data_IF_643382710787
#
_entry.id   IF_643382710787
#
_cell.length_a   1.000
_cell.length_b   1.000
_cell.length_c   1.000
_cell.angle_alpha   90.00
_cell.angle_beta   90.00
_cell.angle_gamma   90.00
#
_symmetry.space_group_name_H-M   'P 1'
#
loop_
_entity.id
_entity.type
_entity.pdbx_description
1 polymer ?
#
# COMPACT_ATOMS: atom_id res chain seq x y z
N UNK A 1 13.47 -18.11 -10.15
CA UNK A 1 12.93 -17.52 -8.91
C UNK A 1 11.36 -17.68 -8.83
N UNK A 2 11.21 -17.05 -7.37
CA UNK A 2 9.65 -17.58 -7.29
C UNK A 2 8.87 -16.09 -7.24
N UNK A 3 8.04 -15.81 -8.48
CA UNK A 3 7.43 -14.72 -8.36
C UNK A 3 6.58 -14.76 -7.24
N UNK A 4 6.51 -15.45 -6.41
CA UNK A 4 5.12 -14.98 -5.24
C UNK A 4 6.24 -13.98 -4.32
N UNK A 5 7.18 -14.33 -4.20
CA UNK A 5 8.28 -13.55 -3.18
C UNK A 5 8.62 -12.44 -3.54
N UNK A 6 8.89 -12.21 -5.03
CA UNK A 6 8.70 -10.46 -5.67
C UNK A 6 7.68 -10.07 -5.12
N UNK A 7 6.56 -10.56 -5.96
CA UNK A 7 5.23 -9.48 -5.17
C UNK A 7 5.37 -9.45 -3.91
N UNK A 8 5.27 -10.01 -3.30
CA UNK A 8 5.04 -10.13 -1.76
C UNK A 8 5.99 -8.93 -1.52
N UNK A 9 7.52 -9.02 -1.88
CA UNK A 9 8.55 -8.05 -1.42
C UNK A 9 8.11 -6.39 -1.67
N UNK A 10 7.21 -6.50 -3.04
CA UNK A 10 6.88 -5.36 -3.81
C UNK A 10 5.30 -4.71 -2.85
N UNK A 11 4.48 -5.39 -2.82
CA UNK A 11 3.40 -5.64 -1.66
C UNK A 11 3.94 -4.72 -0.39
N UNK A 12 4.83 -5.32 0.12
CA UNK A 12 5.65 -4.41 1.67
C UNK A 12 6.24 -3.05 1.36
N UNK A 13 6.60 -2.76 0.03
CA UNK A 13 6.89 -1.79 0.07
C UNK A 13 6.04 -0.45 -0.54
N UNK A 14 4.73 -1.47 -1.09
CA UNK A 14 3.85 -0.64 -1.12
C UNK A 14 3.02 0.00 -0.13
N UNK A 15 2.98 -0.59 0.84
CA UNK A 15 2.86 -0.53 2.57
C UNK A 15 3.26 0.85 3.09
N UNK A 16 4.52 0.57 2.88
CA UNK A 16 5.77 1.37 3.62
C UNK A 16 5.35 2.78 3.18
N UNK A 17 5.41 2.96 1.64
CA UNK A 17 5.47 3.58 1.06
C UNK A 17 3.32 5.02 1.21
N UNK A 18 2.91 4.43 1.37
CA UNK A 18 1.31 4.43 1.83
C UNK A 18 1.08 4.88 3.14
N UNK A 19 1.94 4.83 3.85
CA UNK A 19 2.24 5.40 5.43
C UNK A 19 3.08 6.20 5.12
N UNK A 20 4.01 6.29 4.45
CA UNK A 20 4.82 7.91 4.22
C UNK A 20 4.38 8.80 3.46
N UNK A 21 3.27 8.20 2.76
CA UNK A 21 2.09 9.16 2.03
C UNK A 21 1.08 10.25 2.93
N UNK A 22 0.79 9.20 3.75
CA UNK A 22 -0.33 9.76 4.90
C UNK A 22 0.71 10.76 5.98
N UNK A 23 1.89 10.57 5.88
CA UNK A 23 2.38 11.34 7.18
C UNK A 23 2.87 12.85 6.57
N UNK A 24 3.62 12.49 4.89
CA UNK A 24 3.71 13.69 4.19
C UNK A 24 2.50 14.70 3.67
N UNK A 25 1.31 14.29 4.09
CA UNK A 25 -0.26 14.55 3.52
C UNK A 25 -0.83 15.31 5.35
N UNK A 26 -0.22 15.08 6.17
CA UNK A 26 -0.48 15.77 7.30
C UNK A 26 -0.92 17.43 7.37
N UNK A 27 -1.94 17.93 7.12
CA UNK A 27 -2.50 19.62 6.76
C UNK A 27 -2.68 19.65 5.36
N UNK A 28 -2.74 18.77 4.88
CA UNK A 28 -3.71 18.96 3.52
C UNK A 28 -5.09 17.68 3.49
N UNK A 29 -6.17 18.57 3.56
CA UNK A 29 -7.40 17.02 3.49
C UNK A 29 -7.60 16.82 2.41
N UNK A 30 -6.82 16.70 1.31
CA UNK A 30 -7.16 16.47 -0.35
C UNK A 30 -6.35 15.18 -0.31
N UNK A 31 -4.84 15.67 -0.01
CA UNK A 31 -3.85 14.43 0.14
C UNK A 31 -3.80 13.33 1.42
N UNK A 32 -4.17 13.83 2.76
CA UNK A 32 -5.12 12.59 3.79
C UNK A 32 -6.12 11.62 2.96
N UNK A 33 -7.15 12.25 2.66
CA UNK A 33 -8.19 11.87 1.55
C UNK A 33 -7.47 10.31 0.58
N UNK A 34 -6.69 11.02 -0.22
CA UNK A 34 -5.84 10.31 -1.37
C UNK A 34 -4.79 9.27 -0.36
N UNK A 35 -4.29 9.66 0.13
CA UNK A 35 -3.30 8.01 0.86
C UNK A 35 -4.10 7.51 1.70
N UNK A 36 -4.90 7.93 2.64
CA UNK A 36 -6.18 6.26 2.89
C UNK A 36 -6.82 5.54 1.91
N UNK A 37 -7.35 5.95 0.85
CA UNK A 37 -7.67 5.28 -0.45
C UNK A 37 -6.58 4.35 -0.88
N UNK A 38 -5.72 4.61 -0.98
CA UNK A 38 -4.24 4.46 -1.43
C UNK A 38 -4.08 3.28 -1.11
N UNK A 39 -3.57 3.45 0.59
CA UNK A 39 -3.73 2.66 1.57
C UNK A 39 -4.75 1.31 1.84
N UNK A 40 -5.96 1.57 1.37
CA UNK A 40 -7.21 0.65 1.14
C UNK A 40 -6.51 -0.20 0.18
N UNK A 41 -6.56 0.43 -1.46
CA UNK A 41 -6.09 -0.49 -2.31
C UNK A 41 -5.18 -1.44 -2.22
N UNK A 42 -3.54 -1.17 -1.41
CA UNK A 42 -2.38 -1.98 -1.01
C UNK A 42 -3.44 -3.17 -0.25
N UNK A 43 -4.01 -2.85 1.08
CA UNK A 43 -4.09 -3.78 1.55
C UNK A 43 -5.29 -5.43 0.92
N UNK A 44 -6.67 -4.02 -0.44
CA UNK A 44 -7.47 -5.12 -0.41
C UNK A 44 -6.56 -6.30 -1.84
N UNK A 45 -5.64 -5.55 -2.89
CA UNK A 45 -4.84 -5.66 -3.98
C UNK A 45 -3.81 -7.08 -3.17
N UNK A 46 -3.32 -7.45 -1.59
CA UNK A 46 -2.84 -8.48 -0.96
C UNK A 46 -3.58 -9.34 -0.58
N UNK A 47 -4.55 -9.24 -0.80
CA UNK A 47 -5.79 -10.52 -0.53
C UNK A 47 -5.57 -11.75 -1.34
N UNK A 48 -5.77 -11.06 -2.64
CA UNK A 48 -5.42 -12.80 -3.18
C UNK A 48 -3.81 -13.26 -3.26
N UNK A 49 -2.70 -12.61 -2.78
CA UNK A 49 -1.44 -13.12 -2.39
C UNK A 49 -1.89 -13.36 -1.27
N UNK A 50 -2.43 -13.58 -0.13
CA UNK A 50 -2.63 -14.74 0.68
C UNK A 50 -3.40 -15.95 0.25
N UNK A 51 -3.89 -15.91 -0.59
CA UNK A 51 -5.44 -16.66 -0.65
C UNK A 51 -4.90 -17.88 -2.05
N UNK A 52 -3.53 -17.48 -2.42
CA UNK A 52 -2.96 -18.24 -3.59
C UNK A 52 -1.74 -19.21 -3.09
#
# INVERSE_FOLDING_TARGET
MNTKIINIAGWILFLISAIGFIMSSLGNFWAMFGSIFFFFGCVVFLIPYFFD
#
